data_IF_883522276139
#
_entry.id   IF_883522276139
#
_cell.length_a   1.000
_cell.length_b   1.000
_cell.length_c   1.000
_cell.angle_alpha   90.00
_cell.angle_beta   90.00
_cell.angle_gamma   90.00
#
_symmetry.space_group_name_H-M   'P 1'
#
loop_
_entity.id
_entity.type
_entity.pdbx_description
1 polymer ?
#
# COMPACT_ATOMS: atom_id res chain seq x y z
N UNK A 1 -14.97 -16.74 -7.42
CA UNK A 1 -13.75 -16.63 -6.36
C UNK A 1 -12.67 -16.89 -6.88
N UNK A 2 -12.54 -17.61 -7.90
CA UNK A 2 -10.87 -17.74 -9.32
C UNK A 2 -10.97 -16.19 -9.94
N UNK A 3 -12.03 -15.49 -10.01
CA UNK A 3 -11.80 -14.34 -10.86
C UNK A 3 -11.28 -12.93 -9.85
N UNK A 4 -11.52 -13.10 -8.48
CA UNK A 4 -10.62 -12.22 -7.90
C UNK A 4 -9.00 -12.30 -7.70
N UNK A 5 -8.64 -13.48 -7.99
CA UNK A 5 -7.52 -13.51 -8.74
C UNK A 5 -7.03 -13.43 -10.12
N UNK A 6 -7.35 -14.00 -10.75
CA UNK A 6 -7.44 -13.16 -12.27
C UNK A 6 -7.46 -12.10 -12.51
N UNK A 7 -6.47 -11.20 -12.03
CA UNK A 7 -5.73 -9.82 -12.84
C UNK A 7 -6.80 -8.72 -14.08
N UNK A 8 -8.12 -9.20 -14.22
CA UNK A 8 -8.68 -8.15 -15.11
C UNK A 8 -9.29 -7.06 -14.69
N UNK A 9 -9.33 -6.82 -12.96
CA UNK A 9 -9.49 -5.71 -12.56
C UNK A 9 -8.39 -5.51 -11.35
N UNK A 10 -7.75 -4.24 -11.33
CA UNK A 10 -6.51 -3.77 -10.35
C UNK A 10 -6.94 -3.77 -8.75
N UNK A 11 -6.92 -5.37 -8.37
CA UNK A 11 -6.97 -5.81 -6.99
C UNK A 11 -6.17 -5.15 -6.10
N UNK A 12 -4.96 -5.05 -6.79
CA UNK A 12 -3.90 -4.78 -5.99
C UNK A 12 -3.68 -3.58 -5.17
N UNK A 13 -4.49 -2.28 -5.93
CA UNK A 13 -4.74 -1.56 -5.02
C UNK A 13 -5.39 -0.90 -3.59
N UNK A 14 -6.92 -1.97 -3.58
CA UNK A 14 -7.90 -2.16 -2.35
C UNK A 14 -6.79 -3.33 -1.74
N UNK A 15 -6.12 -4.62 -1.68
CA UNK A 15 -5.13 -5.66 -1.13
C UNK A 15 -4.07 -4.74 -0.77
N UNK A 16 -3.48 -4.11 -0.74
CA UNK A 16 -2.54 -3.32 -0.29
C UNK A 16 -3.09 -2.24 0.78
N UNK A 17 -4.28 -1.54 0.70
CA UNK A 17 -5.09 -1.08 1.70
C UNK A 17 -5.28 -1.87 2.82
N UNK A 18 -5.79 -3.34 2.14
CA UNK A 18 -6.05 -3.92 3.64
C UNK A 18 -4.57 -4.25 3.94
N UNK A 19 -3.35 -4.42 3.44
CA UNK A 19 -2.42 -5.07 4.20
C UNK A 19 -1.65 -3.80 4.36
N UNK A 20 -1.77 -3.33 4.80
CA UNK A 20 -1.15 -1.63 5.09
C UNK A 20 -1.89 -1.77 6.74
N UNK A 21 -3.28 -2.04 7.14
CA UNK A 21 -3.66 -1.88 9.08
C UNK A 21 -2.77 -3.15 9.25
N UNK A 22 -2.84 -4.09 9.27
CA UNK A 22 -1.72 -5.15 9.85
C UNK A 22 -0.23 -4.72 9.98
N UNK A 23 0.41 -4.37 8.99
CA UNK A 23 1.53 -3.63 9.03
C UNK A 23 1.80 -2.69 9.73
N UNK A 24 1.11 -1.85 9.82
CA UNK A 24 0.75 -0.35 10.74
C UNK A 24 0.70 -1.30 12.83
N UNK A 25 0.05 -1.99 12.44
CA UNK A 25 -0.26 -2.60 13.94
C UNK A 25 0.95 -4.04 14.26
N UNK A 26 1.88 -4.21 13.60
CA UNK A 26 3.14 -4.72 13.56
C UNK A 26 4.05 -3.65 14.43
N UNK A 27 4.10 -2.90 13.67
CA UNK A 27 5.31 -1.93 13.79
C UNK A 27 5.08 -1.45 15.35
N UNK A 28 3.92 -0.60 15.64
CA UNK A 28 3.04 -0.50 17.08
C UNK A 28 3.67 -1.32 17.81
N UNK A 29 3.44 -2.90 17.54
CA UNK A 29 3.08 -4.15 18.50
C UNK A 29 5.32 -4.23 19.13
N UNK A 30 6.01 -3.82 18.07
CA UNK A 30 6.92 -4.86 18.06
C UNK A 30 7.67 -3.74 18.89
N UNK A 31 7.28 -2.10 18.89
CA UNK A 31 7.67 -1.16 19.26
C UNK A 31 7.31 -0.88 20.57
N UNK A 32 6.11 -1.51 21.05
CA UNK A 32 5.83 -1.68 22.51
C UNK A 32 6.44 -3.05 22.93
N UNK A 33 6.77 -4.20 22.48
CA UNK A 33 7.77 -5.26 23.02
C UNK A 33 8.72 -4.75 23.65
N UNK A 34 9.60 -3.59 22.84
CA UNK A 34 11.04 -3.39 23.07
C UNK A 34 10.94 -2.01 24.00
N UNK A 35 9.82 -1.41 24.01
CA UNK A 35 10.12 -0.51 25.25
C UNK A 35 9.68 -1.40 26.51
N UNK A 36 8.95 -2.21 26.53
CA UNK A 36 8.79 -3.23 27.62
C UNK A 36 9.84 -3.99 28.33
N UNK A 37 10.64 -4.60 27.24
CA UNK A 37 11.32 -4.84 27.50
C UNK A 37 12.94 -4.25 27.95
N UNK A 38 12.61 -2.75 28.47
CA UNK A 38 13.57 -1.67 28.91
C UNK A 38 14.91 -1.10 27.83
N UNK A 39 14.55 -1.81 26.45
CA UNK A 39 15.26 -0.98 25.31
C UNK A 39 15.39 0.54 25.12
N UNK A 40 16.23 1.15 25.78
CA UNK A 40 16.24 2.98 25.31
C UNK A 40 16.04 2.65 24.01
N UNK A 41 16.28 2.55 23.18
CA UNK A 41 16.01 2.66 21.39
C UNK A 41 14.47 2.31 21.10
N UNK A 42 13.24 1.81 22.27
CA UNK A 42 11.84 1.45 21.45
C UNK A 42 11.32 2.45 21.15
N UNK A 43 11.56 3.61 21.47
CA UNK A 43 10.97 4.79 20.58
C UNK A 43 10.97 4.77 18.85
N UNK A 44 12.24 4.53 18.99
CA UNK A 44 12.35 4.61 17.11
C UNK A 44 11.44 3.80 16.51
N UNK A 45 11.28 2.75 16.88
CA UNK A 45 10.24 1.93 15.41
C UNK A 45 8.69 2.36 15.34
N UNK A 46 8.43 3.22 16.85
CA UNK A 46 7.44 3.75 16.78
C UNK A 46 7.37 5.10 15.74
N UNK A 47 8.00 5.80 15.83
CA UNK A 47 8.03 7.33 14.66
C UNK A 47 8.19 6.45 13.36
N UNK A 48 9.73 6.23 13.00
CA UNK A 48 10.58 5.68 12.04
C UNK A 48 9.47 4.40 11.20
N UNK A 49 9.41 3.44 12.16
CA UNK A 49 8.55 1.82 11.53
C UNK A 49 7.31 2.66 10.94
N UNK A 50 6.08 3.20 11.71
CA UNK A 50 5.13 4.05 11.23
C UNK A 50 5.30 4.95 10.35
N UNK A 51 6.22 5.71 9.99
CA UNK A 51 6.93 6.36 8.78
C UNK A 51 6.86 5.72 7.84
N UNK A 52 7.65 4.85 7.77
CA UNK A 52 8.18 3.93 7.00
C UNK A 52 7.56 3.26 5.79
N UNK A 53 6.22 2.56 7.20
CA UNK A 53 5.03 1.56 6.31
C UNK A 53 4.27 3.07 5.83
N UNK A 54 3.75 4.05 6.64
CA UNK A 54 2.95 4.96 5.29
C UNK A 54 3.73 5.31 4.16
N UNK A 55 5.12 5.68 4.10
CA UNK A 55 5.90 5.84 3.06
C UNK A 55 6.00 4.64 1.88
N UNK A 56 5.89 3.79 2.10
CA UNK A 56 6.32 2.33 0.96
C UNK A 56 4.81 2.27 0.58
N UNK A 57 4.28 2.14 1.60
CA UNK A 57 2.15 1.48 1.15
C UNK A 57 1.85 3.04 0.51
N UNK A 58 1.84 4.43 0.49
CA UNK A 58 1.49 5.61 -0.37
C UNK A 58 2.28 5.09 -1.66
N UNK A 59 3.65 5.22 -1.68
CA UNK A 59 4.55 4.80 -3.21
C UNK A 59 4.13 3.99 -3.92
N UNK A 60 3.77 2.74 -3.17
CA UNK A 60 3.29 1.59 -3.90
C UNK A 60 1.71 1.96 -4.76
N UNK A 61 0.94 2.36 -3.86
CA UNK A 61 -0.64 2.53 -3.97
C UNK A 61 -0.28 3.80 -5.38
N UNK A 62 0.91 4.57 -5.16
CA UNK A 62 0.34 5.61 -6.28
C UNK A 62 1.09 5.16 -7.76
N UNK A 63 2.39 4.34 -7.77
CA UNK A 63 2.59 3.54 -8.83
C UNK A 63 1.04 2.58 -9.38
N UNK A 64 0.43 1.95 -8.53
CA UNK A 64 -0.78 1.75 -8.81
C UNK A 64 -1.85 2.50 -9.83
N UNK A 65 -1.79 3.80 -9.03
CA UNK A 65 -2.86 4.70 -9.30
C UNK A 65 -2.67 5.00 -11.00
N UNK A 66 -1.43 5.00 -11.03
CA UNK A 66 -0.47 5.81 -12.48
C UNK A 66 -0.82 5.24 -13.52
N UNK A 67 -0.73 3.86 -13.60
CA UNK A 67 -0.86 2.79 -13.67
C UNK A 67 -2.11 2.18 -14.24
N UNK A 68 -3.41 2.54 -13.62
CA UNK A 68 -5.05 2.97 -13.93
C UNK A 68 -5.26 3.92 -14.50
N UNK A 69 -4.67 4.71 -14.13
CA UNK A 69 -4.98 6.33 -14.91
C UNK A 69 -4.31 6.37 -16.54
N UNK A 70 -3.72 6.02 -17.07
CA UNK A 70 -2.78 5.61 -17.85
C UNK A 70 -3.46 4.62 -18.71
N UNK A 71 -3.74 3.46 -18.14
CA UNK A 71 -4.93 2.53 -19.13
C UNK A 71 -6.14 3.58 -19.63
N UNK A 72 -6.76 4.32 -18.63
CA UNK A 72 -7.64 4.89 -18.73
C UNK A 72 -7.48 5.92 -19.84
N UNK A 73 -6.66 6.71 -20.17
CA UNK A 73 -5.85 7.77 -21.24
C UNK A 73 -5.73 6.71 -22.22
N UNK A 74 -5.13 5.74 -22.29
CA UNK A 74 -5.14 5.12 -23.41
C UNK A 74 -6.68 4.54 -24.08
N UNK A 75 -7.69 3.74 -23.43
CA UNK A 75 -8.84 3.55 -23.67
C UNK A 75 -9.65 5.26 -24.48
N UNK A 76 -9.53 6.15 -23.71
CA UNK A 76 -10.18 7.62 -23.97
C UNK A 76 -9.91 7.86 -25.71
N UNK A 77 -8.27 7.45 -25.71
CA UNK A 77 -7.69 7.80 -26.76
C UNK A 77 -8.14 7.00 -28.02
N UNK A 78 -8.33 5.82 -27.54
CA UNK A 78 -8.97 4.99 -28.96
C UNK A 78 -10.25 5.03 -29.52
N UNK A 79 -11.60 5.39 -28.44
CA UNK A 79 -12.38 5.96 -28.59
C UNK A 79 -12.54 6.91 -29.48
N UNK A 80 -11.42 8.21 -29.49
CA UNK A 80 -11.46 9.84 -30.08
C UNK A 80 -11.22 9.08 -31.50
N UNK A 81 -10.31 7.93 -31.81
CA UNK A 81 -9.56 7.43 -33.33
C UNK A 81 -10.63 7.27 -34.01
N UNK A 82 -11.66 6.38 -33.35
CA UNK A 82 -13.05 5.52 -33.95
C UNK A 82 -14.05 6.81 -34.63
N UNK A 83 -14.03 8.02 -34.25
CA UNK A 83 -15.31 8.79 -34.19
C UNK A 83 -14.65 9.62 -35.17
#
# INVERSE_FOLDING_TARGET
MRDYLLFKKMIAPTLLKILFWPALAASIYYSARLIIAGNPIGWVPLIVGSLFVRVLFEMLLLFFSINDNLFHIKQKLAEREEK
#
